data_IF_321081436557
#
_entry.id   IF_321081436557
#
_cell.length_a   1.000
_cell.length_b   1.000
_cell.length_c   1.000
_cell.angle_alpha   90.00
_cell.angle_beta   90.00
_cell.angle_gamma   90.00
#
_symmetry.space_group_name_H-M   'P 1'
#
loop_
_entity.id
_entity.type
_entity.pdbx_description
1 polymer ?
#
# COMPACT_ATOMS: atom_id res chain seq x y z
N UNK A 1 16.21 -1.41 -3.19
CA UNK A 1 15.47 -0.05 -3.24
C UNK A 1 16.43 1.09 -2.59
N UNK A 2 16.45 2.22 -3.05
CA UNK A 2 17.82 2.89 -2.57
C UNK A 2 17.04 4.34 -2.49
N UNK A 3 15.99 4.51 -3.21
CA UNK A 3 15.27 5.85 -3.21
C UNK A 3 14.17 5.80 -1.60
N UNK A 4 14.16 5.49 -1.11
CA UNK A 4 12.96 5.50 -0.06
C UNK A 4 11.58 5.48 -0.30
N UNK A 5 11.81 5.95 -1.78
CA UNK A 5 9.80 5.85 -2.46
C UNK A 5 8.54 4.70 -2.12
N UNK A 6 9.48 3.19 -1.63
CA UNK A 6 8.44 2.54 -2.03
C UNK A 6 8.95 1.53 -0.67
N UNK A 7 8.54 0.96 -0.38
CA UNK A 7 9.15 0.00 1.06
C UNK A 7 8.29 -1.62 0.50
N UNK A 8 8.93 -2.48 -0.19
CA UNK A 8 8.25 -3.50 -0.56
C UNK A 8 9.77 -4.93 -0.85
N UNK A 9 9.55 -5.66 -0.38
CA UNK A 9 10.47 -7.04 -0.45
C UNK A 9 9.92 -8.27 -0.30
N UNK A 10 10.62 -9.33 -1.18
CA UNK A 10 9.70 -10.39 -1.34
C UNK A 10 10.20 -11.18 -0.19
N UNK A 11 9.27 -11.95 0.06
CA UNK A 11 9.88 -13.28 0.81
C UNK A 11 9.81 -12.79 2.77
N UNK A 12 9.28 -11.28 2.60
CA UNK A 12 9.86 -10.81 4.09
C UNK A 12 8.82 -10.65 4.90
N UNK A 13 8.56 -11.04 6.37
CA UNK A 13 7.67 -11.01 7.30
C UNK A 13 7.45 -9.47 7.86
N UNK A 14 6.16 -9.88 8.71
CA UNK A 14 5.99 -8.18 9.64
C UNK A 14 7.54 -7.37 10.01
N UNK A 15 8.31 -8.53 10.83
CA UNK A 15 9.27 -7.97 11.15
C UNK A 15 10.40 -6.86 10.73
N UNK A 16 10.49 -8.09 9.54
CA UNK A 16 11.16 -7.75 8.64
C UNK A 16 11.25 -6.02 8.06
N UNK A 17 10.10 -6.13 7.49
CA UNK A 17 9.40 -4.52 7.15
C UNK A 17 9.39 -3.38 8.19
N UNK A 18 9.11 -3.42 9.80
CA UNK A 18 9.11 -2.88 10.77
C UNK A 18 10.96 -2.31 10.86
N UNK A 19 11.51 -3.07 11.41
CA UNK A 19 13.00 -3.18 11.02
C UNK A 19 13.99 -2.14 9.63
N UNK A 20 13.02 -2.14 8.26
CA UNK A 20 13.73 -1.57 6.84
C UNK A 20 12.53 -0.54 6.84
N UNK A 21 11.84 -0.17 7.10
CA UNK A 21 10.58 1.06 6.71
C UNK A 21 11.37 2.27 7.24
N UNK A 22 12.12 2.69 7.85
CA UNK A 22 12.49 3.71 8.35
C UNK A 22 12.74 4.66 7.16
N UNK A 23 13.58 4.32 6.22
CA UNK A 23 13.66 5.46 4.91
C UNK A 23 12.22 5.76 4.10
N UNK A 24 11.13 5.12 3.82
CA UNK A 24 9.98 5.61 3.72
C UNK A 24 9.34 6.32 4.32
N UNK A 25 9.46 6.20 5.95
CA UNK A 25 8.56 6.79 6.45
C UNK A 25 9.27 8.63 7.11
N UNK A 26 10.81 8.12 6.67
CA UNK A 26 11.82 9.85 6.50
C UNK A 26 11.34 10.58 5.31
N UNK A 27 10.29 10.05 4.23
CA UNK A 27 9.89 10.65 3.16
C UNK A 27 8.57 11.89 3.61
N UNK A 28 7.88 11.39 4.81
CA UNK A 28 6.98 11.65 5.37
C UNK A 28 5.51 11.78 4.64
N UNK A 29 5.10 10.37 4.17
CA UNK A 29 4.10 10.06 3.48
C UNK A 29 2.65 10.92 4.19
N UNK A 30 1.54 11.48 3.60
CA UNK A 30 0.56 11.59 3.59
C UNK A 30 -0.49 10.58 4.10
N UNK A 31 -0.49 9.57 2.94
CA UNK A 31 -1.27 7.75 2.82
C UNK A 31 -0.14 6.86 3.18
N UNK A 32 -0.06 6.38 4.19
CA UNK A 32 0.71 4.65 3.73
C UNK A 32 -0.21 3.62 3.61
N UNK A 33 -0.13 2.92 3.19
CA UNK A 33 -0.64 1.31 2.43
C UNK A 33 -0.12 0.41 2.95
N UNK A 34 -0.57 -0.29 4.43
CA UNK A 34 0.07 -1.26 4.61
C UNK A 34 -0.57 -2.70 4.23
N UNK A 35 0.14 -3.55 3.32
CA UNK A 35 -0.51 -4.79 3.18
C UNK A 35 0.60 -6.08 3.63
N UNK A 36 0.80 -6.25 4.94
CA UNK A 36 1.63 -7.43 5.53
C UNK A 36 1.45 -8.64 6.42
N UNK A 37 1.53 -9.60 6.38
CA UNK A 37 1.98 -10.59 6.78
C UNK A 37 1.47 -12.10 6.45
N UNK A 38 1.59 -11.76 4.80
CA UNK A 38 1.19 -12.93 4.04
C UNK A 38 2.32 -14.01 4.37
N UNK A 39 3.78 -13.34 4.33
CA UNK A 39 4.72 -14.53 4.74
C UNK A 39 4.52 -14.88 6.19
N UNK A 40 4.29 -14.10 6.85
CA UNK A 40 4.23 -14.91 8.92
C UNK A 40 3.45 -15.54 8.73
N UNK A 41 2.09 -16.43 7.71
CA UNK A 41 1.00 -17.21 7.64
C UNK A 41 1.88 -18.60 7.06
N UNK A 42 3.38 -18.29 6.59
CA UNK A 42 3.71 -19.45 5.83
C UNK A 42 3.69 -20.63 6.88
N UNK A 43 3.70 -22.15 6.23
CA UNK A 43 3.86 -23.27 7.09
C UNK A 43 5.67 -23.10 6.67
N UNK A 44 6.18 -22.98 6.17
CA UNK A 44 7.57 -23.36 5.80
C UNK A 44 8.17 -21.95 6.81
N UNK A 45 8.66 -22.04 7.66
CA UNK A 45 9.77 -21.50 8.87
C UNK A 45 10.85 -21.28 8.20
N UNK A 46 11.22 -21.50 6.42
CA UNK A 46 12.59 -20.45 6.13
C UNK A 46 11.99 -19.25 5.54
N UNK A 47 10.32 -18.87 5.66
CA UNK A 47 10.28 -17.84 5.15
C UNK A 47 9.41 -17.28 6.07
N UNK A 48 8.33 -18.10 6.90
CA UNK A 48 8.25 -16.94 7.95
C UNK A 48 8.98 -17.06 9.46
N UNK A 49 10.15 -16.67 9.28
CA UNK A 49 11.12 -16.56 10.19
C UNK A 49 10.91 -16.11 11.50
N UNK A 50 9.78 -15.14 11.50
CA UNK A 50 9.28 -15.10 13.15
C UNK A 50 8.31 -16.40 13.89
N UNK A 51 8.18 -17.15 13.10
CA UNK A 51 6.81 -18.31 13.62
C UNK A 51 5.79 -18.06 12.71
N UNK A 52 4.64 -18.78 12.35
CA UNK A 52 3.74 -18.96 11.79
C UNK A 52 2.48 -18.59 12.62
N UNK A 53 2.53 -18.66 14.01
CA UNK A 53 1.33 -17.94 14.85
C UNK A 53 0.88 -16.49 14.16
N UNK A 54 -0.75 -16.42 14.14
CA UNK A 54 -1.54 -15.25 13.40
C UNK A 54 -1.73 -14.48 14.99
N UNK A 55 -1.25 -14.75 16.28
CA UNK A 55 -1.67 -14.34 16.69
C UNK A 55 -0.29 -13.37 17.53
N UNK A 56 0.53 -13.59 17.42
CA UNK A 56 2.15 -12.81 17.54
C UNK A 56 2.65 -12.17 16.34
N UNK A 57 2.24 -12.85 14.87
CA UNK A 57 2.11 -12.09 13.58
C UNK A 57 1.09 -10.12 14.27
N UNK A 58 0.06 -10.48 15.04
CA UNK A 58 -1.16 -9.56 14.58
C UNK A 58 -0.16 -8.63 15.62
N UNK A 59 0.45 -9.21 16.65
CA UNK A 59 1.02 -8.54 17.69
C UNK A 59 2.55 -7.54 16.87
N UNK A 60 3.03 -7.85 15.90
CA UNK A 60 3.83 -7.90 15.45
C UNK A 60 3.13 -6.43 14.35
N UNK A 61 2.09 -6.63 13.91
CA UNK A 61 1.53 -5.83 12.82
C UNK A 61 0.96 -4.48 13.77
N UNK A 62 0.81 -4.44 14.85
CA UNK A 62 0.45 -3.79 15.65
C UNK A 62 1.65 -2.64 16.08
N UNK A 63 2.93 -3.55 16.29
CA UNK A 63 3.78 -2.59 16.27
C UNK A 63 4.17 -1.46 14.98
N UNK A 64 4.58 -2.47 14.05
CA UNK A 64 4.55 -1.92 12.63
C UNK A 64 3.63 -0.56 12.49
N UNK A 65 2.33 -0.67 12.86
CA UNK A 65 1.52 0.79 12.73
C UNK A 65 2.10 1.63 13.80
N UNK A 66 2.11 1.38 15.14
CA UNK A 66 2.77 2.24 15.81
C UNK A 66 3.58 2.85 15.56
N UNK A 67 4.71 2.39 15.05
CA UNK A 67 6.14 2.99 14.47
C UNK A 67 5.37 4.29 13.09
N UNK A 68 5.01 3.63 12.45
CA UNK A 68 4.15 4.39 11.49
C UNK A 68 3.91 5.89 11.59
N UNK A 69 2.70 5.53 12.94
CA UNK A 69 2.05 6.59 13.24
C UNK A 69 2.52 7.50 14.16
N UNK A 70 3.41 7.06 14.58
CA UNK A 70 4.85 7.95 15.66
C UNK A 70 5.45 8.45 14.59
N UNK A 71 6.27 7.95 13.78
CA UNK A 71 6.48 8.03 12.77
C UNK A 71 6.39 9.70 11.65
N UNK A 72 5.07 9.38 11.42
CA UNK A 72 4.57 10.21 10.26
C UNK A 72 3.07 9.96 10.80
N UNK A 73 2.81 11.32 12.25
CA UNK A 73 1.55 11.47 12.87
C UNK A 73 -0.07 12.10 12.35
N UNK A 74 0.33 12.71 10.78
CA UNK A 74 -0.19 13.42 10.11
C UNK A 74 -0.72 12.49 8.99
N UNK A 75 -0.05 11.21 8.98
CA UNK A 75 -0.47 10.34 7.64
C UNK A 75 -1.50 9.76 8.44
N UNK A 76 -2.52 9.23 7.18
CA UNK A 76 -3.09 8.23 6.96
C UNK A 76 -2.52 6.71 6.75
N UNK A 77 -3.18 5.77 7.74
CA UNK A 77 -2.75 4.57 7.80
C UNK A 77 -3.85 3.43 7.36
N UNK A 78 -3.89 2.52 5.84
CA UNK A 78 -4.46 2.38 5.76
C UNK A 78 -3.92 0.38 5.93
N UNK A 79 -4.39 -0.27 6.78
CA UNK A 79 -4.07 -1.77 6.88
C UNK A 79 -5.03 -2.79 6.73
N UNK A 80 -4.53 -3.21 5.47
CA UNK A 80 -5.60 -4.34 4.67
C UNK A 80 -5.60 -5.56 5.12
N UNK A 81 -6.46 -6.28 5.32
CA UNK A 81 -6.42 -7.28 5.60
C UNK A 81 -5.91 -8.55 4.77
N UNK A 82 -5.11 -8.98 4.63
CA UNK A 82 -3.98 -9.55 3.61
C UNK A 82 -5.42 -10.38 2.39
N UNK A 83 -4.77 -10.23 1.20
CA UNK A 83 -5.60 -11.22 0.68
C UNK A 83 -5.50 -12.93 0.77
N UNK A 84 -6.03 -13.55 0.35
CA UNK A 84 -6.54 -14.70 0.59
C UNK A 84 -5.61 -15.92 -0.46
N UNK A 85 -5.41 -17.32 0.29
CA UNK A 85 -4.73 -17.99 -0.53
C UNK A 85 -5.14 -19.04 -0.79
N UNK A 86 -4.67 -20.12 -2.13
CA UNK A 86 -5.62 -21.54 -2.17
C UNK A 86 -4.57 -22.64 -1.84
N UNK A 87 -3.72 -22.13 -1.07
CA UNK A 87 -2.64 -23.29 -0.51
C UNK A 87 -3.39 -23.61 0.85
N UNK A 88 -4.12 -24.91 0.96
CA UNK A 88 -4.57 -25.41 2.06
C UNK A 88 -3.91 -25.53 3.36
N UNK A 89 -2.85 -25.32 3.44
CA UNK A 89 -1.72 -25.39 4.68
C UNK A 89 -1.68 -24.36 5.26
N UNK A 90 -1.62 -23.13 4.68
CA UNK A 90 -1.38 -22.12 4.80
C UNK A 90 -2.65 -21.04 5.20
N UNK A 91 -3.68 -21.21 4.33
CA UNK A 91 -5.22 -21.06 4.47
C UNK A 91 -5.92 -20.24 5.86
N UNK A 92 -5.38 -21.45 6.64
CA UNK A 92 -6.30 -21.69 7.99
C UNK A 92 -5.91 -20.46 9.10
N UNK A 93 -4.42 -20.28 8.58
CA UNK A 93 -3.58 -19.08 9.17
C UNK A 93 -3.82 -17.69 9.13
N UNK A 94 -4.37 -17.66 7.95
CA UNK A 94 -4.83 -16.29 7.01
C UNK A 94 -6.01 -15.53 7.38
N UNK A 95 -6.79 -16.98 7.44
CA UNK A 95 -8.16 -16.15 8.15
C UNK A 95 -8.08 -15.70 9.63
N UNK A 96 -7.42 -16.55 10.51
CA UNK A 96 -7.43 -16.19 11.66
C UNK A 96 -6.16 -14.60 12.01
N UNK A 97 -5.58 -14.63 11.26
CA UNK A 97 -4.78 -13.46 10.98
C UNK A 97 -5.65 -12.27 9.87
N UNK A 98 -6.22 -12.99 9.03
CA UNK A 98 -7.51 -11.45 8.66
C UNK A 98 -8.11 -10.97 9.94
N UNK A 99 -8.97 -12.31 10.82
CA UNK A 99 -9.99 -11.57 11.78
C UNK A 99 -9.49 -10.78 13.15
N UNK A 100 -8.27 -10.58 13.12
CA UNK A 100 -7.23 -9.89 14.00
C UNK A 100 -6.76 -8.37 13.96
N UNK A 101 -6.78 -8.76 12.09
CA UNK A 101 -6.53 -6.84 11.66
C UNK A 101 -7.33 -5.65 12.45
N UNK A 102 -8.81 -6.00 12.34
CA UNK A 102 -9.45 -4.91 12.70
C UNK A 102 -9.64 -4.89 14.45
N UNK A 103 -9.01 -5.22 15.45
CA UNK A 103 -8.63 -5.26 16.52
C UNK A 103 -7.21 -5.09 16.74
N UNK A 104 -6.61 -5.21 16.20
CA UNK A 104 -5.24 -4.29 16.05
C UNK A 104 -5.42 -2.99 15.29
N UNK A 105 -6.25 -2.72 14.61
CA UNK A 105 -6.44 -1.54 14.22
C UNK A 105 -7.45 -0.54 15.53
N UNK A 106 -8.34 -1.00 15.91
CA UNK A 106 -9.14 -0.32 16.92
C UNK A 106 -8.57 -0.01 17.97
N UNK A 107 -7.82 0.00 18.65
CA UNK A 107 -7.22 0.67 19.64
C UNK A 107 -6.24 2.22 19.33
N UNK A 108 -5.77 2.07 18.21
CA UNK A 108 -4.99 3.53 17.50
C UNK A 108 -5.91 4.25 17.26
N UNK A 109 -7.30 3.85 16.43
CA UNK A 109 -8.52 4.73 16.39
C UNK A 109 -9.08 5.74 17.46
N UNK A 110 -8.97 4.82 18.80
CA UNK A 110 -9.33 5.29 19.60
C UNK A 110 -8.57 6.14 20.62
N UNK A 111 -6.86 6.26 20.02
CA UNK A 111 -6.29 6.97 20.57
C UNK A 111 -6.01 8.26 19.58
N UNK A 112 -7.09 8.05 18.50
CA UNK A 112 -6.99 9.24 17.56
C UNK A 112 -6.13 9.42 16.24
N UNK A 113 -5.82 8.30 16.41
CA UNK A 113 -4.96 8.27 15.29
C UNK A 113 -5.49 7.69 13.79
N UNK A 114 -5.18 8.74 12.73
CA UNK A 114 -6.17 8.22 11.40
C UNK A 114 -5.41 6.77 11.31
N UNK A 115 -6.09 5.82 11.21
CA UNK A 115 -5.76 4.59 11.07
C UNK A 115 -7.22 4.14 10.74
N UNK A 116 -6.78 3.16 9.61
CA UNK A 116 -8.20 2.34 9.13
C UNK A 116 -7.98 0.48 8.99
N UNK A 117 -8.63 -0.11 9.15
CA UNK A 117 -8.67 -1.77 8.66
C UNK A 117 -9.07 -1.33 7.49
N UNK A 118 -8.78 -2.36 5.99
CA UNK A 118 -9.70 -2.06 5.10
C UNK A 118 -9.69 -3.73 4.08
N UNK A 119 -10.95 -4.44 3.87
CA UNK A 119 -11.10 -5.35 3.72
C UNK A 119 -10.64 -6.08 2.49
N UNK A 120 -9.45 -6.33 2.07
CA UNK A 120 -9.00 -7.37 0.89
C UNK A 120 -8.91 -8.55 1.29
N UNK A 121 -10.24 -9.60 2.35
CA UNK A 121 -10.18 -11.02 2.40
C UNK A 121 -11.35 -11.48 0.98
N UNK A 122 -12.33 -10.18 0.56
CA UNK A 122 -12.82 -10.73 -0.25
C UNK A 122 -11.98 -10.58 -2.12
N UNK A 123 -11.08 -10.52 -1.75
CA UNK A 123 -9.82 -10.86 -3.40
C UNK A 123 -10.40 -12.14 -3.74
N UNK A 124 -10.37 -12.03 -5.07
CA UNK A 124 -11.07 -13.30 -5.68
C UNK A 124 -10.16 -14.51 -5.86
N UNK A 125 -9.39 -15.52 -5.20
CA UNK A 125 -8.49 -16.84 -5.23
C UNK A 125 -7.99 -16.65 -7.06
N UNK A 126 -9.15 -16.61 -8.24
CA UNK A 126 -8.91 -17.27 -9.24
C UNK A 126 -8.16 -16.18 -9.87
N UNK A 127 -7.55 -15.11 -9.27
CA UNK A 127 -6.81 -13.59 -10.38
C UNK A 127 -5.14 -14.31 -9.17
N UNK A 128 -5.08 -15.08 -8.60
CA UNK A 128 -3.55 -15.51 -8.20
C UNK A 128 -3.17 -16.56 -9.01
N UNK A 129 -1.56 -17.04 -9.53
CA UNK A 129 -1.24 -17.43 -10.29
C UNK A 129 -0.31 -18.60 -9.39
N UNK A 130 -0.05 -18.51 -8.34
CA UNK A 130 0.79 -19.57 -7.65
C UNK A 130 0.25 -19.76 -6.09
N UNK A 131 -1.12 -19.50 -6.29
CA UNK A 131 -1.87 -19.78 -4.95
C UNK A 131 -1.10 -18.45 -3.83
N UNK A 132 -0.31 -17.36 -4.23
CA UNK A 132 0.00 -16.66 -3.07
C UNK A 132 0.08 -15.16 -4.30
N UNK A 133 0.72 -14.91 -5.17
CA UNK A 133 0.84 -13.87 -5.96
C UNK A 133 0.22 -13.35 -6.78
N UNK A 134 -0.42 -12.38 -7.10
CA UNK A 134 -1.69 -12.22 -8.11
C UNK A 134 -1.22 -11.89 -9.24
N UNK A 135 -2.10 -12.71 -10.30
CA UNK A 135 -1.35 -12.57 -11.48
C UNK A 135 -1.37 -10.96 -12.08
N UNK A 136 -1.20 -10.47 -13.33
CA UNK A 136 -1.12 -8.55 -13.79
C UNK A 136 -2.41 -8.60 -13.83
N UNK A 137 -3.61 -9.53 -14.07
CA UNK A 137 -5.33 -8.77 -13.54
C UNK A 137 -5.42 -8.48 -11.82
N UNK A 138 -4.83 -9.24 -11.50
CA UNK A 138 -4.73 -9.42 -9.67
C UNK A 138 -4.23 -7.76 -9.11
N UNK A 139 -3.24 -7.92 -9.55
CA UNK A 139 -2.62 -6.46 -9.35
C UNK A 139 -3.13 -5.67 -9.50
N UNK A 140 -4.15 -5.19 -11.02
CA UNK A 140 -5.25 -4.73 -11.46
C UNK A 140 -6.16 -3.97 -10.26
N UNK A 141 -6.96 -5.44 -9.76
CA UNK A 141 -8.10 -5.27 -8.96
C UNK A 141 -7.29 -5.03 -7.36
N UNK A 142 -5.84 -5.17 -6.89
CA UNK A 142 -5.39 -4.72 -5.79
C UNK A 142 -5.68 -3.08 -5.64
N UNK A 143 -4.86 -2.46 -7.31
CA UNK A 143 -5.03 -1.56 -7.21
C UNK A 143 -6.79 -0.60 -7.39
N UNK A 144 -7.61 -1.33 -7.63
CA UNK A 144 -8.81 -1.06 -7.04
C UNK A 144 -9.57 -0.82 -6.08
N UNK A 145 -9.13 -1.76 -4.97
CA UNK A 145 -9.58 -1.64 -4.08
C UNK A 145 -8.57 -0.69 -2.97
N UNK A 146 -7.63 -0.36 -3.43
CA UNK A 146 -6.75 0.27 -2.60
C UNK A 146 -7.42 1.99 -3.12
N UNK A 147 -7.30 2.28 -4.03
CA UNK A 147 -8.51 3.35 -5.04
C UNK A 147 -10.04 3.69 -4.26
N UNK A 148 -10.60 2.32 -3.83
CA UNK A 148 -12.17 2.91 -3.25
C UNK A 148 -11.71 2.58 -1.81
N UNK A 149 -10.90 2.43 -1.13
CA UNK A 149 -10.51 2.45 0.08
C UNK A 149 -10.01 4.26 0.27
N UNK A 150 -9.40 4.56 -0.58
CA UNK A 150 -8.66 5.71 -0.44
C UNK A 150 -9.88 7.11 -0.58
N UNK A 151 -10.72 6.57 -1.46
CA UNK A 151 -11.93 7.51 -1.69
C UNK A 151 -13.00 7.77 -0.60
N UNK A 152 -12.81 6.72 0.48
CA UNK A 152 -13.99 7.04 1.11
C UNK A 152 -12.78 7.27 2.84
N UNK A 153 -11.55 7.74 2.72
CA UNK A 153 -11.21 8.40 3.71
C UNK A 153 -11.48 9.80 3.92
N UNK A 154 -11.86 9.93 5.12
CA UNK A 154 -12.68 11.30 5.76
C UNK A 154 -11.63 12.40 5.11
N UNK A 155 -12.46 13.43 4.76
CA UNK A 155 -11.60 14.60 3.51
C UNK A 155 -10.63 15.10 4.54
N UNK A 156 -10.91 15.45 5.66
CA UNK A 156 -10.18 15.93 6.86
C UNK A 156 -8.88 15.65 7.27
N UNK A 157 -8.99 14.11 7.47
CA UNK A 157 -7.52 13.26 7.50
C UNK A 157 -6.46 13.25 6.20
N UNK A 158 -6.89 13.98 5.38
CA UNK A 158 -5.40 13.98 4.45
C UNK A 158 -5.28 14.94 4.23
N UNK A 159 -3.78 15.55 4.87
CA UNK A 159 -3.47 16.90 4.44
C UNK A 159 -2.42 16.76 3.06
N UNK A 160 -2.02 17.83 2.42
CA UNK A 160 -1.14 17.87 1.47
C UNK A 160 0.09 17.26 2.12
N UNK A 161 1.11 16.27 1.14
CA UNK A 161 2.33 15.96 1.92
C UNK A 161 3.41 16.65 2.37
N UNK A 162 3.71 16.61 3.39
CA UNK A 162 5.01 17.20 4.09
C UNK A 162 6.10 17.13 3.25
N UNK A 163 6.72 15.66 2.71
CA UNK A 163 7.67 15.48 2.20
C UNK A 163 8.12 16.22 0.62
N UNK A 164 9.30 16.09 0.07
CA UNK A 164 9.62 16.59 -1.65
C UNK A 164 8.69 15.53 -2.18
N UNK A 165 8.19 16.10 -3.19
CA UNK A 165 7.84 15.08 -4.78
C UNK A 165 8.54 14.32 -4.95
N UNK A 166 8.68 12.87 -4.69
CA UNK A 166 9.57 11.83 -5.46
C UNK A 166 10.24 12.16 -6.81
N UNK A 167 11.70 12.50 -6.87
CA UNK A 167 11.97 12.88 -8.39
C UNK A 167 12.01 11.85 -9.07
N UNK A 168 11.39 11.13 -9.45
CA UNK A 168 10.88 10.65 -10.68
C UNK A 168 12.25 10.97 -12.13
N UNK A 169 12.69 9.60 -12.33
CA UNK A 169 13.60 9.85 -13.29
C UNK A 169 12.62 10.40 -14.26
N UNK A 170 12.72 11.75 -15.35
CA UNK A 170 12.05 11.33 -16.69
C UNK A 170 12.20 10.60 -17.60
N UNK A 171 11.28 9.70 -17.89
CA UNK A 171 11.37 8.85 -19.10
C UNK A 171 12.22 9.47 -19.88
N UNK A 172 12.09 9.08 -21.15
CA UNK A 172 12.30 9.73 -22.39
C UNK A 172 10.60 10.12 -22.83
N UNK A 173 10.26 9.33 -22.26
CA UNK A 173 8.71 9.16 -23.04
C UNK A 173 7.77 10.50 -22.31
N UNK A 174 8.18 11.05 -21.08
CA UNK A 174 7.65 12.16 -20.52
C UNK A 174 8.24 13.93 -21.23
N UNK A 175 9.59 13.74 -21.35
CA UNK A 175 9.46 14.58 -22.60
C UNK A 175 9.08 15.26 -23.62
N UNK A 176 8.64 13.78 -24.18
CA UNK A 176 8.16 13.84 -25.44
C UNK A 176 6.75 14.39 -25.45
N UNK A 177 5.82 13.64 -24.27
CA UNK A 177 4.33 14.59 -24.09
C UNK A 177 4.34 15.72 -23.95
N UNK A 178 5.23 16.64 -22.95
CA UNK A 178 5.74 17.77 -22.15
C UNK A 178 5.35 19.10 -23.61
N UNK A 179 6.54 18.59 -24.36
CA UNK A 179 6.64 19.50 -25.74
C UNK A 179 5.80 19.35 -26.50
N UNK A 180 4.45 18.21 -26.99
CA UNK A 180 3.54 18.33 -27.83
C UNK A 180 2.60 19.22 -27.55
N UNK A 181 2.53 19.49 -26.56
CA UNK A 181 1.25 20.41 -25.25
C UNK A 181 1.56 22.12 -25.62
N UNK A 182 2.81 22.26 -25.70
CA UNK A 182 3.59 23.50 -25.93
C UNK A 182 3.72 24.41 -26.94
N UNK A 183 3.21 23.27 -28.13
CA UNK A 183 3.11 24.21 -29.34
C UNK A 183 2.03 23.89 -29.88
N UNK A 184 0.61 24.09 -28.90
CA UNK A 184 -0.77 24.31 -29.63
C UNK A 184 -1.35 25.54 -29.33
N UNK A 185 -0.84 26.54 -28.82
CA UNK A 185 -1.56 27.42 -28.54
C UNK A 185 -0.87 28.62 -29.23
N UNK A 186 -1.25 28.77 -30.50
CA UNK A 186 -0.87 30.21 -31.62
C UNK A 186 -2.02 30.08 -32.42
N UNK A 187 -3.22 30.24 -32.18
CA UNK A 187 -4.51 30.45 -32.95
C UNK A 187 -4.51 31.93 -33.64
N UNK A 188 -3.43 32.29 -34.29
CA UNK A 188 -3.74 33.52 -34.89
C UNK A 188 -5.07 33.76 -36.06
N UNK A 189 -6.10 34.61 -35.41
CA UNK A 189 -7.39 34.84 -36.15
C UNK A 189 -6.68 35.48 -37.40
N UNK A 190 -7.21 35.46 -38.75
CA UNK A 190 -7.11 36.31 -40.04
C UNK A 190 -8.28 35.96 -40.54
N UNK A 191 -9.34 36.96 -41.00
CA UNK A 191 -10.37 37.03 -41.74
C UNK A 191 -9.70 37.62 -43.07
N UNK A 192 -10.43 36.78 -44.32
CA UNK A 192 -10.65 37.49 -45.11
C UNK A 192 -12.07 37.88 -45.93
N UNK A 193 -12.30 38.23 -46.48
CA UNK A 193 -13.33 38.33 -47.30
C UNK A 193 -13.08 38.67 -48.75
N UNK A 194 -13.07 38.17 -50.20
CA UNK A 194 -13.47 38.61 -51.41
C UNK A 194 -12.62 38.75 -52.24
N UNK A 195 -11.98 38.01 -53.27
CA UNK A 195 -12.73 38.75 -54.75
C UNK A 195 -13.33 37.70 -55.37
#
# INVERSE_FOLDING_TARGET
>A
MTDGYFAAWNGKTIQYIADHVGPSLEQRPNIILLHAGTNDMNPNGAISTEGHDPVAASERLGRLVDKMTAACPDAVVLVAMIIGTCNAEQSPQTKVFQSLIPKVVAPRVQAGKHVLAVDFSTFGLGNLRDCIHPTNQGYWLVGYYWYDFIAQIPQDWITAPVGKDPKREESFAGRLRANASLLGVLGLSFVLMYA
#
